data_IF_186605186817
#
_entry.id   IF_186605186817
#
_cell.length_a   1.000
_cell.length_b   1.000
_cell.length_c   1.000
_cell.angle_alpha   90.00
_cell.angle_beta   90.00
_cell.angle_gamma   90.00
#
_symmetry.space_group_name_H-M   'P 1'
#
loop_
_entity.id
_entity.type
_entity.pdbx_description
1 polymer ?
#
# COMPACT_ATOMS: atom_id res chain seq x y z
N UNK A 1 -20.82 -60.53 22.97
CA UNK A 1 -20.28 -60.04 22.05
C UNK A 1 -21.13 -58.50 21.95
N UNK A 2 -20.08 -57.63 21.87
CA UNK A 2 -20.79 -56.30 22.18
C UNK A 2 -21.16 -55.78 20.90
N UNK A 3 -21.78 -54.36 21.20
CA UNK A 3 -21.83 -52.96 20.29
C UNK A 3 -22.53 -51.99 21.27
N UNK A 4 -22.11 -51.65 22.45
CA UNK A 4 -22.89 -50.23 22.49
C UNK A 4 -22.39 -49.37 21.51
N UNK A 5 -23.63 -48.72 20.80
CA UNK A 5 -23.34 -47.47 20.00
C UNK A 5 -23.11 -46.11 20.88
N UNK A 6 -21.88 -45.85 21.24
CA UNK A 6 -22.24 -44.29 21.65
C UNK A 6 -22.79 -43.02 20.66
N UNK A 7 -24.00 -42.93 20.96
CA UNK A 7 -24.50 -41.85 20.82
C UNK A 7 -23.88 -40.15 20.71
N UNK A 8 -22.75 -40.26 19.33
CA UNK A 8 -21.64 -39.24 19.68
C UNK A 8 -22.43 -37.82 19.01
N UNK A 9 -23.05 -36.94 20.12
CA UNK A 9 -24.02 -36.24 20.41
C UNK A 9 -23.30 -34.93 19.61
N UNK A 10 -24.13 -34.74 18.16
CA UNK A 10 -24.20 -33.64 17.08
C UNK A 10 -23.92 -32.17 18.10
N UNK A 11 -23.94 -31.90 19.38
CA UNK A 11 -23.56 -30.66 19.59
C UNK A 11 -22.34 -29.96 19.93
N UNK A 12 -21.45 -31.03 20.15
CA UNK A 12 -20.21 -30.89 20.19
C UNK A 12 -19.46 -30.15 19.12
N UNK A 13 -19.48 -29.06 18.55
CA UNK A 13 -19.20 -28.03 17.69
C UNK A 13 -18.58 -26.61 18.52
N UNK A 14 -17.90 -26.89 19.53
CA UNK A 14 -17.55 -25.41 20.21
C UNK A 14 -16.55 -25.55 19.29
N UNK A 15 -16.32 -24.26 18.49
CA UNK A 15 -14.46 -23.90 18.30
C UNK A 15 -14.01 -23.15 19.21
N UNK A 16 -13.07 -23.93 20.07
CA UNK A 16 -12.19 -23.97 21.19
C UNK A 16 -11.54 -23.20 20.43
N UNK A 17 -11.41 -22.24 20.05
CA UNK A 17 -9.78 -21.26 19.73
C UNK A 17 -9.87 -20.27 20.90
N UNK A 18 -9.00 -20.49 22.14
CA UNK A 18 -9.27 -19.35 23.20
C UNK A 18 -9.27 -17.71 22.53
N UNK A 19 -10.57 -16.95 23.08
CA UNK A 19 -10.34 -15.73 22.63
C UNK A 19 -9.09 -14.82 22.36
N UNK A 20 -8.17 -15.18 23.37
CA UNK A 20 -6.35 -14.62 23.11
C UNK A 20 -6.06 -15.18 21.70
N UNK A 21 -5.99 -16.49 21.62
CA UNK A 21 -5.43 -16.75 19.90
C UNK A 21 -6.01 -16.16 18.93
N UNK A 22 -7.22 -15.67 18.95
CA UNK A 22 -7.80 -14.95 17.98
C UNK A 22 -7.50 -13.92 17.96
N UNK A 23 -7.46 -12.67 19.22
CA UNK A 23 -6.76 -11.77 18.97
C UNK A 23 -5.41 -11.50 18.99
N UNK A 24 -4.48 -12.40 19.60
CA UNK A 24 -2.98 -12.38 19.09
C UNK A 24 -2.76 -12.47 17.64
N UNK A 25 -3.31 -13.60 16.66
CA UNK A 25 -3.61 -13.48 15.50
C UNK A 25 -4.09 -12.49 14.57
N UNK A 26 -5.01 -11.67 14.90
CA UNK A 26 -5.62 -10.25 14.91
C UNK A 26 -4.14 -9.22 14.84
N UNK A 27 -3.86 -9.22 16.06
CA UNK A 27 -2.73 -8.10 16.20
C UNK A 27 -1.47 -8.30 15.05
N UNK A 28 -0.99 -9.64 14.76
CA UNK A 28 0.10 -10.27 13.99
C UNK A 28 -0.62 -9.68 12.70
N UNK A 29 -1.69 -10.29 12.29
CA UNK A 29 -2.03 -9.66 10.64
C UNK A 29 -1.99 -8.34 10.22
N UNK A 30 -2.86 -7.21 11.46
CA UNK A 30 -2.97 -5.91 11.34
C UNK A 30 -1.97 -5.36 11.33
N UNK A 31 -0.54 -6.01 12.44
CA UNK A 31 0.87 -5.48 11.79
C UNK A 31 1.34 -5.91 11.11
N UNK A 32 1.33 -7.44 9.62
CA UNK A 32 1.92 -7.90 8.94
C UNK A 32 1.18 -6.61 7.68
N UNK A 33 0.18 -6.26 7.87
CA UNK A 33 -1.02 -5.19 6.70
C UNK A 33 0.33 -4.19 6.96
N UNK A 34 -0.22 -3.41 7.99
CA UNK A 34 1.00 -2.10 8.03
C UNK A 34 2.38 -2.18 7.13
N UNK A 35 3.02 -3.22 7.74
CA UNK A 35 4.73 -3.33 6.88
C UNK A 35 4.61 -3.92 5.84
N UNK A 36 3.15 -4.57 5.34
CA UNK A 36 2.90 -4.68 3.57
C UNK A 36 2.71 -3.01 3.00
N UNK A 37 1.79 -3.05 3.51
CA UNK A 37 1.46 -0.91 3.16
C UNK A 37 2.46 -0.19 2.48
N UNK A 38 3.84 -0.39 4.00
CA UNK A 38 4.94 0.74 4.02
C UNK A 38 6.11 -0.10 2.92
N UNK A 39 5.51 -1.63 2.88
CA UNK A 39 6.51 -1.89 1.59
C UNK A 39 6.45 -1.20 0.70
N UNK A 40 4.75 -1.42 0.51
CA UNK A 40 4.49 -1.09 -1.24
C UNK A 40 4.35 0.83 -1.69
N UNK A 41 4.48 1.08 -0.87
CA UNK A 41 4.54 2.75 -0.77
C UNK A 41 5.79 3.10 -1.53
N UNK A 42 6.75 2.50 -0.59
CA UNK A 42 8.79 2.30 -0.85
C UNK A 42 8.96 2.11 -2.11
N UNK A 43 8.22 0.56 -2.36
CA UNK A 43 8.39 0.27 -4.04
C UNK A 43 7.38 0.96 -5.34
N UNK A 44 6.55 1.55 -4.64
CA UNK A 44 5.67 2.72 -5.61
C UNK A 44 6.99 4.19 -5.71
N UNK A 45 7.28 4.29 -4.85
CA UNK A 45 7.86 5.75 -4.52
C UNK A 45 9.25 5.63 -5.59
N UNK A 46 10.10 4.08 -4.93
CA UNK A 46 11.56 3.93 -5.72
C UNK A 46 11.11 3.71 -7.03
N UNK A 47 10.19 2.86 -7.66
CA UNK A 47 9.41 3.01 -9.27
C UNK A 47 9.16 4.35 -10.02
N UNK A 48 8.75 5.46 -9.02
CA UNK A 48 8.78 6.85 -9.54
C UNK A 48 9.74 7.59 -10.23
N UNK A 49 10.65 7.45 -8.81
CA UNK A 49 12.27 7.95 -9.13
C UNK A 49 12.76 7.63 -10.21
N UNK A 50 13.17 6.03 -10.50
CA UNK A 50 13.87 5.36 -11.35
C UNK A 50 13.03 5.65 -12.65
N UNK A 51 11.74 6.02 -13.14
CA UNK A 51 11.22 6.12 -13.93
C UNK A 51 11.11 7.61 -14.62
N UNK A 52 11.07 8.45 -13.29
CA UNK A 52 11.29 9.89 -13.75
C UNK A 52 12.67 10.49 -13.89
N UNK A 53 13.72 9.69 -13.29
CA UNK A 53 15.53 10.03 -13.91
C UNK A 53 15.38 9.26 -15.48
N UNK A 54 14.95 8.49 -16.02
CA UNK A 54 15.12 7.67 -17.55
C UNK A 54 14.18 8.70 -18.24
N UNK A 55 13.45 9.04 -17.90
CA UNK A 55 12.32 10.43 -18.69
C UNK A 55 13.11 11.69 -18.54
N UNK A 56 13.40 12.22 -18.03
CA UNK A 56 14.62 13.17 -17.21
C UNK A 56 15.56 13.52 -18.68
N UNK A 57 16.03 12.24 -18.96
CA UNK A 57 17.23 12.35 -19.98
C UNK A 57 16.18 11.60 -21.47
N UNK A 58 15.47 11.27 -21.37
CA UNK A 58 15.08 10.54 -22.95
C UNK A 58 13.78 11.56 -23.36
N UNK A 59 13.29 12.48 -22.40
CA UNK A 59 11.75 13.51 -23.02
C UNK A 59 11.84 14.27 -21.60
N UNK A 60 12.64 15.32 -21.29
CA UNK A 60 12.31 16.29 -20.44
C UNK A 60 10.67 16.74 -20.28
N UNK A 61 9.74 17.41 -21.42
CA UNK A 61 8.48 17.20 -21.56
C UNK A 61 7.31 15.88 -20.75
N UNK A 62 7.91 14.63 -21.23
CA UNK A 62 6.94 13.54 -20.46
C UNK A 62 7.18 13.72 -19.15
N UNK A 63 8.57 13.84 -18.57
CA UNK A 63 9.19 14.06 -17.02
C UNK A 63 8.19 15.29 -16.62
N UNK A 64 8.33 16.49 -16.84
CA UNK A 64 7.34 17.16 -16.10
C UNK A 64 5.61 16.54 -16.37
N UNK A 65 5.40 16.43 -16.94
CA UNK A 65 3.68 15.63 -17.45
C UNK A 65 3.98 14.52 -16.01
N UNK A 66 4.81 13.84 -15.59
CA UNK A 66 4.86 12.83 -14.39
C UNK A 66 5.03 13.49 -13.38
N UNK A 67 5.60 14.75 -13.24
CA UNK A 67 5.73 15.26 -12.16
C UNK A 67 4.51 16.61 -11.96
N UNK A 68 4.00 16.56 -12.71
CA UNK A 68 2.31 17.45 -12.67
C UNK A 68 1.30 15.95 -11.84
N UNK A 69 1.74 15.27 -12.59
CA UNK A 69 0.63 14.36 -12.19
C UNK A 69 0.83 13.57 -10.67
N UNK A 70 2.07 13.12 -10.04
CA UNK A 70 2.84 13.04 -8.98
C UNK A 70 1.78 14.60 -7.89
N UNK A 71 2.53 15.54 -8.26
CA UNK A 71 2.14 16.89 -7.49
C UNK A 71 0.33 17.29 -7.01
N UNK A 72 -0.30 16.66 -8.42
CA UNK A 72 -1.85 16.26 -7.85
C UNK A 72 -2.56 15.02 -7.20
N UNK A 73 -1.65 14.38 -7.28
CA UNK A 73 -1.91 13.28 -6.87
C UNK A 73 -1.60 13.25 -4.85
N UNK A 74 -0.62 13.70 -4.62
CA UNK A 74 0.72 13.34 -3.66
C UNK A 74 0.68 15.11 -2.66
N UNK A 75 0.06 15.84 -3.77
CA UNK A 75 0.45 17.40 -3.18
C UNK A 75 1.94 18.11 -2.94
N UNK A 76 2.71 17.04 -3.77
CA UNK A 76 4.28 17.44 -3.97
C UNK A 76 5.30 16.86 -4.85
N UNK A 77 6.16 17.18 -5.57
CA UNK A 77 6.76 16.67 -6.77
C UNK A 77 7.93 17.55 -6.75
N UNK A 78 8.55 16.77 -7.17
CA UNK A 78 10.54 17.19 -7.47
C UNK A 78 10.72 18.66 -7.64
N UNK A 79 11.47 19.41 -6.48
CA UNK A 79 11.37 21.17 -6.77
C UNK A 79 11.61 21.87 -7.52
N UNK A 80 12.39 20.79 -8.86
CA UNK A 80 12.96 21.38 -9.86
C UNK A 80 11.85 21.93 -10.99
N UNK A 81 11.23 20.52 -11.13
CA UNK A 81 10.02 20.55 -11.41
C UNK A 81 8.72 21.28 -11.31
N UNK A 82 9.03 21.43 -10.32
CA UNK A 82 7.70 22.63 -9.65
C UNK A 82 7.62 23.47 -9.70
N UNK A 83 8.62 24.07 -9.50
CA UNK A 83 9.35 25.92 -9.93
C UNK A 83 9.10 25.85 -11.45
N UNK A 84 9.47 25.02 -12.12
CA UNK A 84 9.01 24.72 -13.84
C UNK A 84 7.58 24.94 -14.21
N UNK A 85 6.86 24.03 -13.47
CA UNK A 85 5.50 23.94 -13.53
C UNK A 85 4.73 25.08 -13.26
N UNK A 86 5.28 25.70 -12.06
CA UNK A 86 4.64 27.40 -11.85
C UNK A 86 4.95 28.24 -12.96
N UNK A 87 6.24 28.47 -13.53
CA UNK A 87 6.67 28.96 -14.60
C UNK A 87 5.69 29.23 -15.12
N UNK A 88 5.33 27.81 -15.73
CA UNK A 88 4.66 27.86 -17.42
C UNK A 88 2.75 27.96 -17.10
N UNK A 89 2.72 27.76 -15.71
CA UNK A 89 1.03 28.15 -15.07
C UNK A 89 0.29 26.56 -14.89
N UNK A 90 0.98 25.61 -15.08
CA UNK A 90 0.79 24.25 -14.92
C UNK A 90 0.49 24.07 -13.46
N UNK A 91 0.80 24.75 -12.60
CA UNK A 91 0.43 24.13 -11.19
C UNK A 91 0.26 25.69 -10.33
N UNK A 92 -0.77 26.33 -9.86
CA UNK A 92 -1.26 26.99 -8.89
C UNK A 92 -0.18 27.85 -8.62
N UNK A 93 0.16 29.15 -8.79
CA UNK A 93 0.44 30.05 -8.40
C UNK A 93 -0.17 29.64 -6.68
N UNK A 94 0.69 30.14 -5.86
CA UNK A 94 -0.06 30.59 -4.43
C UNK A 94 -0.16 32.10 -4.12
#
# INVERSE_FOLDING_TARGET
MVMGYELVDPSVITPSSPPVVVAEIAERLQRVAGQVAQAVDAANQAQHEAVAEILAEADPQAWLFVQRAHYVSQGFCDPYAEQMLRRMGLLPTE
#
